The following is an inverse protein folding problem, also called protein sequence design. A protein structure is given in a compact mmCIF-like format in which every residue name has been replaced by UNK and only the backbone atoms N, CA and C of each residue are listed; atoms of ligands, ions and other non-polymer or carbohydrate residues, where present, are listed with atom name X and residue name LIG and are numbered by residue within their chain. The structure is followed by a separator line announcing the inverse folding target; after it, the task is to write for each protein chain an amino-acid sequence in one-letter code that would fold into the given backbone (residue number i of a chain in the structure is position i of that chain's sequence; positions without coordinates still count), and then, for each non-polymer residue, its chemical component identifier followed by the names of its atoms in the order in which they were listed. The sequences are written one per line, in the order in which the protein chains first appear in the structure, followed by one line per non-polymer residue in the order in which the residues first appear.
data_IF_031822442588
#
_entry.id   IF_031822442588
#
_cell.length_a   1.000
_cell.length_b   1.000
_cell.length_c   1.000
_cell.angle_alpha   90.00
_cell.angle_beta   90.00
_cell.angle_gamma   90.00
#
_symmetry.space_group_name_H-M   'P 1'
#
loop_
_entity.id
_entity.type
_entity.pdbx_description
1 polymer ?
#
# COMPACT_ATOMS: atom_id res chain seq x y z
N UNK A 1 -24.00 57.63 -4.36
CA UNK A 1 -25.13 57.14 -4.85
C UNK A 1 -24.41 56.25 -5.98
N UNK A 2 -24.53 55.18 -5.94
CA UNK A 2 -23.99 54.02 -7.15
C UNK A 2 -24.49 52.69 -6.42
N UNK A 3 -25.39 52.07 -6.06
CA UNK A 3 -25.17 50.82 -5.12
C UNK A 3 -24.97 49.63 -6.22
N UNK A 4 -24.00 49.43 -6.44
CA UNK A 4 -23.63 47.88 -7.11
C UNK A 4 -24.25 46.46 -6.03
N UNK A 5 -25.25 46.39 -6.43
CA UNK A 5 -26.38 44.79 -5.47
C UNK A 5 -24.95 43.80 -6.13
N UNK A 6 -24.17 43.03 -6.03
CA UNK A 6 -23.50 42.12 -5.59
C UNK A 6 -24.42 40.90 -5.35
N UNK A 7 -25.15 40.28 -6.11
CA UNK A 7 -26.07 39.59 -6.03
C UNK A 7 -25.23 38.04 -5.80
N UNK A 8 -24.64 37.74 -4.11
CA UNK A 8 -23.60 36.37 -3.64
C UNK A 8 -25.16 35.17 -3.50
N UNK A 9 -25.70 34.72 -4.72
CA UNK A 9 -26.41 33.93 -4.27
C UNK A 9 -25.57 32.65 -3.21
N UNK A 10 -26.39 31.99 -1.96
CA UNK A 10 -26.16 31.32 -1.31
C UNK A 10 -25.36 29.66 -1.61
N UNK A 11 -24.28 29.61 -1.79
CA UNK A 11 -23.83 28.21 -2.26
C UNK A 11 -24.55 27.07 -1.59
N UNK A 12 -25.20 27.14 -2.10
CA UNK A 12 -26.34 25.89 -1.31
C UNK A 12 -25.14 24.49 -1.37
N UNK A 13 -25.41 24.02 -0.24
CA UNK A 13 -24.81 23.05 0.38
C UNK A 13 -24.82 22.11 -1.05
N UNK A 14 -23.43 21.45 -1.48
CA UNK A 14 -22.86 20.78 -2.22
C UNK A 14 -23.24 19.37 -1.08
N UNK A 15 -24.00 18.32 -1.59
CA UNK A 15 -24.10 17.52 -0.84
C UNK A 15 -22.57 16.49 -0.80
N UNK A 16 -21.98 16.86 0.12
CA UNK A 16 -20.81 15.50 0.39
C UNK A 16 -21.10 14.54 -0.31
N UNK A 17 -20.28 14.31 -1.12
CA UNK A 17 -20.42 12.82 -1.89
C UNK A 17 -20.00 12.26 -0.72
N UNK A 18 -21.06 11.42 0.05
CA UNK A 18 -20.57 10.35 0.38
C UNK A 18 -20.23 9.49 -0.29
N UNK A 19 -18.76 8.94 -0.40
CA UNK A 19 -18.18 8.38 -1.04
C UNK A 19 -18.19 6.79 -0.35
N UNK A 20 -19.26 5.77 -1.09
CA UNK A 20 -20.02 5.01 -0.37
C UNK A 20 -19.11 4.18 0.08
N UNK A 21 -18.89 3.83 1.14
CA UNK A 21 -18.31 2.77 1.55
C UNK A 21 -17.83 1.84 1.05
N UNK A 22 -17.04 1.60 0.13
CA UNK A 22 -16.64 0.88 -0.74
C UNK A 22 -16.85 -0.62 -0.36
N UNK A 23 -18.06 -1.42 -0.36
CA UNK A 23 -18.47 -2.53 -0.12
C UNK A 23 -17.03 -3.33 -0.74
N UNK A 24 -16.02 -3.77 -0.60
CA UNK A 24 -14.84 -4.81 -0.61
C UNK A 24 -16.02 -5.58 -1.01
N UNK A 25 -15.70 -6.05 -2.03
CA UNK A 25 -16.73 -7.68 -2.31
C UNK A 25 -16.01 -9.22 -1.96
N UNK A 26 -16.60 -10.09 -1.87
CA UNK A 26 -15.67 -10.62 -0.98
C UNK A 26 -14.20 -10.87 -1.87
N UNK A 27 -14.55 -11.12 -3.26
CA UNK A 27 -13.54 -11.14 -4.18
C UNK A 27 -12.22 -10.28 -4.01
N UNK A 28 -12.55 -8.84 -3.85
CA UNK A 28 -11.54 -7.64 -3.16
C UNK A 28 -10.92 -7.77 -2.15
N UNK A 29 -11.48 -8.47 -0.98
CA UNK A 29 -10.74 -9.07 0.40
C UNK A 29 -9.90 -10.10 -0.02
N UNK A 30 -10.43 -11.03 -0.49
CA UNK A 30 -9.99 -12.32 -0.96
C UNK A 30 -8.70 -12.25 -1.73
N UNK A 31 -8.70 -11.17 -2.77
CA UNK A 31 -7.10 -10.87 -3.67
C UNK A 31 -6.12 -10.02 -2.77
N UNK A 32 -6.93 -8.90 -1.83
CA UNK A 32 -6.14 -8.20 -0.95
C UNK A 32 -5.32 -9.53 -0.10
N UNK A 33 -5.80 -10.28 0.60
CA UNK A 33 -5.41 -11.55 1.35
C UNK A 33 -3.81 -11.99 0.58
N UNK A 34 -4.83 -12.65 -0.53
CA UNK A 34 -3.32 -13.25 -1.85
C UNK A 34 -2.21 -12.25 -1.73
N UNK A 35 -2.40 -10.92 -1.82
CA UNK A 35 -1.38 -9.89 -2.38
C UNK A 35 -0.48 -9.81 -1.16
N UNK A 36 -1.15 -9.80 -0.24
CA UNK A 36 -0.78 -9.84 1.28
C UNK A 36 0.73 -10.89 1.68
N UNK A 37 -0.10 -12.46 1.08
CA UNK A 37 0.80 -13.49 1.11
C UNK A 37 1.89 -13.65 0.52
N UNK A 38 1.64 -13.16 -0.77
CA UNK A 38 2.74 -13.20 -2.16
C UNK A 38 4.18 -12.40 -1.39
N UNK A 39 3.73 -11.21 -0.82
CA UNK A 39 4.46 -10.10 -0.08
C UNK A 39 5.63 -11.09 0.71
N UNK A 40 4.71 -11.76 1.64
CA UNK A 40 5.16 -12.07 2.78
C UNK A 40 6.11 -13.30 2.31
N UNK A 41 5.54 -14.39 0.98
CA UNK A 41 6.61 -15.12 0.66
C UNK A 41 7.70 -14.87 -0.13
N UNK A 42 7.43 -14.11 -0.86
CA UNK A 42 8.79 -13.07 -1.27
C UNK A 42 9.79 -12.85 -0.36
N UNK A 43 9.22 -11.86 0.81
CA UNK A 43 10.27 -11.63 1.94
C UNK A 43 11.00 -12.64 2.64
N UNK A 44 10.66 -13.62 2.64
CA UNK A 44 10.59 -15.01 3.16
C UNK A 44 12.06 -15.67 2.15
N UNK A 45 11.40 -15.76 0.81
CA UNK A 45 12.56 -16.20 0.14
C UNK A 45 13.51 -15.41 0.12
N UNK A 46 13.80 -14.36 -0.03
CA UNK A 46 14.65 -13.24 0.37
C UNK A 46 15.54 -13.77 1.42
N UNK A 47 14.80 -14.13 2.83
CA UNK A 47 15.17 -14.29 3.72
C UNK A 47 16.56 -15.47 3.83
N UNK A 48 15.82 -16.66 2.82
CA UNK A 48 16.49 -17.78 2.60
C UNK A 48 17.45 -17.77 1.86
N UNK A 49 17.04 -17.08 0.65
CA UNK A 49 18.35 -17.12 -0.51
C UNK A 49 19.70 -16.27 0.69
N UNK A 50 19.86 -15.33 1.25
CA UNK A 50 20.46 -14.24 2.00
C UNK A 50 21.09 -15.22 3.00
N UNK A 51 20.51 -16.14 3.69
CA UNK A 51 21.48 -17.30 4.77
C UNK A 51 21.80 -18.14 3.81
N UNK A 52 21.58 -18.98 2.68
CA UNK A 52 21.79 -19.91 1.81
C UNK A 52 22.71 -19.42 0.79
N UNK A 53 22.24 -18.79 0.00
CA UNK A 53 23.02 -18.03 -1.35
C UNK A 53 23.44 -16.69 -1.61
N UNK A 54 23.94 -16.04 -0.37
CA UNK A 54 24.05 -14.34 -0.63
C UNK A 54 24.51 -13.41 -2.31
N UNK A 55 25.46 -14.55 -3.16
CA UNK A 55 25.86 -13.96 -3.83
C UNK A 55 24.42 -14.10 -4.88
N UNK A 56 23.55 -14.83 -4.65
CA UNK A 56 22.56 -14.55 -5.97
C UNK A 56 21.29 -13.27 -6.09
N UNK A 57 21.97 -12.27 -4.34
CA UNK A 57 20.72 -11.04 -4.32
C UNK A 57 21.68 -9.71 -4.79
N UNK A 58 23.12 -10.37 -5.09
CA UNK A 58 24.19 -9.25 -6.23
C UNK A 58 23.21 -9.52 -7.60
N UNK A 59 23.77 -10.84 -7.78
CA UNK A 59 22.93 -11.36 -9.42
C UNK A 59 21.01 -10.97 -9.49
N UNK A 60 20.71 -10.76 -8.28
CA UNK A 60 18.84 -10.31 -8.65
C UNK A 60 19.15 -8.53 -8.68
N UNK A 61 20.58 -7.60 -8.68
CA UNK A 61 20.53 -6.62 -8.46
C UNK A 61 20.01 -5.71 -7.02
N UNK A 62 20.11 -6.70 -6.19
CA UNK A 62 19.89 -6.00 -4.83
C UNK A 62 20.86 -5.80 -4.22
N UNK A 63 21.29 -4.70 -2.92
CA UNK A 63 21.81 -4.96 -1.98
C UNK A 63 21.82 -5.64 -0.96
N UNK A 64 22.82 -5.82 -0.18
CA UNK A 64 22.63 -6.56 0.93
C UNK A 64 21.68 -5.74 1.78
N UNK A 65 21.89 -4.44 1.96
CA UNK A 65 20.99 -3.30 2.88
C UNK A 65 19.70 -3.40 2.34
N UNK A 66 19.20 -3.36 1.50
CA UNK A 66 17.93 -3.31 0.75
C UNK A 66 17.83 -4.27 1.12
N UNK A 67 17.89 -5.53 0.96
CA UNK A 67 17.21 -7.22 1.46
C UNK A 67 17.29 -6.88 2.84
N UNK A 68 18.16 -6.70 3.74
CA UNK A 68 17.70 -6.65 5.23
C UNK A 68 16.40 -5.65 5.63
N UNK A 69 16.36 -4.45 4.56
CA UNK A 69 15.27 -3.82 4.52
C UNK A 69 13.81 -4.08 4.17
N UNK A 70 13.64 -5.07 3.70
CA UNK A 70 12.96 -5.86 3.35
C UNK A 70 12.31 -6.76 4.43
N UNK A 71 13.80 -7.82 4.73
CA UNK A 71 13.24 -8.42 5.77
C UNK A 71 13.04 -7.82 6.87
N UNK A 72 13.02 -6.75 7.16
CA UNK A 72 12.90 -5.73 8.73
C UNK A 72 11.85 -5.87 8.47
N UNK A 73 10.74 -5.46 7.33
CA UNK A 73 9.27 -5.08 6.91
C UNK A 73 7.93 -6.23 7.55
N UNK A 74 9.11 -7.91 7.58
CA UNK A 74 8.12 -8.86 8.81
C UNK A 74 7.64 -8.38 9.63
N UNK A 75 6.12 -9.22 9.29
CA UNK A 75 5.58 -8.83 10.97
C UNK A 75 6.66 -9.43 11.88
N UNK A 76 6.48 -9.41 13.43
CA UNK A 76 7.20 -10.03 14.08
C UNK A 76 6.89 -11.09 14.42
N UNK A 77 5.88 -11.95 13.87
CA UNK A 77 5.61 -13.43 13.96
C UNK A 77 6.07 -14.61 12.93
N UNK A 78 6.54 -13.46 12.17
CA UNK A 78 7.69 -14.01 11.13
C UNK A 78 9.07 -13.72 11.04
N UNK A 79 9.74 -12.79 11.93
CA UNK A 79 11.01 -12.71 11.93
C UNK A 79 12.12 -14.01 12.51
#
# INVERSE_FOLDING_TARGET
MNDILATCAPLAARPAEIKSRRRYSLAALRSLIALRREQAYFRFELKRIATDNPHLIDDIGLTRKEVEAEIAKLPFWQR
#
